data_IF_948200020093
#
_entry.id   IF_948200020093
#
_cell.length_a   1.000
_cell.length_b   1.000
_cell.length_c   1.000
_cell.angle_alpha   90.00
_cell.angle_beta   90.00
_cell.angle_gamma   90.00
#
_symmetry.space_group_name_H-M   'P 1'
#
loop_
_entity.id
_entity.type
_entity.pdbx_description
1 polymer ?
#
# COMPACT_ATOMS: atom_id res chain seq x y z
N UNK A 1 -10.89 -61.52 36.02
CA UNK A 1 -9.29 -61.42 36.59
C UNK A 1 -9.03 -62.91 36.48
N UNK A 2 -7.14 -62.95 36.21
CA UNK A 2 -6.68 -63.96 35.67
C UNK A 2 -6.38 -64.79 36.59
N UNK A 3 -7.08 -64.91 37.78
CA UNK A 3 -6.97 -65.62 39.75
C UNK A 3 -8.34 -66.38 39.58
N UNK A 4 -9.35 -66.23 38.97
CA UNK A 4 -10.50 -67.05 38.99
C UNK A 4 -10.54 -68.08 38.53
N UNK A 5 -9.62 -68.21 37.46
CA UNK A 5 -9.31 -69.50 37.02
C UNK A 5 -8.41 -70.65 37.60
N UNK A 6 -7.77 -70.31 38.16
CA UNK A 6 -7.38 -71.16 39.65
C UNK A 6 -8.33 -71.96 40.39
N UNK A 7 -8.90 -70.84 41.06
CA UNK A 7 -10.02 -71.37 41.87
C UNK A 7 -11.69 -72.28 41.16
N UNK A 8 -11.71 -71.74 39.88
CA UNK A 8 -12.45 -72.65 38.82
C UNK A 8 -11.69 -73.93 38.33
N UNK A 9 -10.41 -74.24 38.68
CA UNK A 9 -9.68 -75.45 38.24
C UNK A 9 -9.13 -76.35 39.83
N UNK A 10 -9.88 -75.68 40.48
CA UNK A 10 -9.83 -76.25 42.25
C UNK A 10 -7.95 -76.74 42.37
N UNK A 11 -7.51 -75.26 42.13
CA UNK A 11 -6.18 -74.96 42.69
C UNK A 11 -6.08 -73.87 43.09
N UNK A 12 -7.41 -73.44 44.02
CA UNK A 12 -7.21 -71.78 44.89
C UNK A 12 -6.56 -72.62 46.26
N UNK A 13 -6.63 -71.65 46.93
CA UNK A 13 -6.18 -71.21 48.71
C UNK A 13 -6.54 -72.62 49.25
N UNK A 14 -7.64 -72.67 49.12
CA UNK A 14 -7.98 -74.00 50.13
C UNK A 14 -7.53 -75.18 49.77
N UNK A 15 -7.64 -75.42 48.35
CA UNK A 15 -7.14 -76.69 47.89
C UNK A 15 -5.39 -76.89 48.15
N UNK A 16 -4.63 -75.83 48.01
CA UNK A 16 -3.86 -75.44 48.74
C UNK A 16 -3.14 -76.17 50.56
N UNK A 17 -4.42 -75.56 50.85
CA UNK A 17 -4.19 -75.95 52.22
C UNK A 17 -4.60 -77.59 52.15
N UNK A 18 -5.36 -78.29 51.39
CA UNK A 18 -6.03 -79.33 52.64
C UNK A 18 -5.39 -80.52 51.23
N UNK A 19 -4.18 -80.18 50.77
CA UNK A 19 -3.75 -81.30 49.81
C UNK A 19 -2.33 -82.14 51.10
N UNK A 20 -2.32 -83.27 50.72
CA UNK A 20 -1.19 -84.02 51.67
C UNK A 20 -0.03 -84.05 51.24
N UNK A 21 -0.09 -83.98 50.06
CA UNK A 21 1.14 -84.25 48.74
C UNK A 21 1.77 -82.83 48.06
N UNK A 22 2.10 -81.79 48.59
CA UNK A 22 2.31 -80.96 47.42
C UNK A 22 2.41 -80.91 45.87
N UNK A 23 3.49 -82.32 45.35
CA UNK A 23 3.72 -82.48 44.52
C UNK A 23 3.94 -81.15 43.71
N UNK A 24 4.03 -81.19 42.07
CA UNK A 24 4.70 -80.13 41.27
C UNK A 24 3.68 -79.29 40.55
N UNK A 25 2.16 -79.61 41.28
CA UNK A 25 1.30 -78.64 40.66
C UNK A 25 1.13 -77.41 41.71
N UNK A 26 0.91 -76.14 40.37
CA UNK A 26 0.97 -74.68 41.09
C UNK A 26 -0.89 -74.48 41.61
N UNK A 27 -0.65 -73.86 42.67
CA UNK A 27 -1.95 -73.06 43.03
C UNK A 27 -1.57 -71.73 42.68
N UNK A 28 -2.92 -70.82 42.85
CA UNK A 28 -2.78 -69.53 43.22
C UNK A 28 -3.83 -68.82 43.75
N UNK A 29 -3.98 -67.82 44.39
CA UNK A 29 -4.69 -66.68 44.68
C UNK A 29 -4.61 -65.33 45.10
N UNK A 30 -5.81 -64.46 45.06
CA UNK A 30 -4.95 -62.94 45.41
C UNK A 30 -5.04 -63.04 47.22
N UNK A 31 -4.15 -62.42 47.21
CA UNK A 31 -3.69 -62.35 49.01
C UNK A 31 -4.50 -61.23 49.25
N UNK A 32 -4.90 -62.19 50.72
CA UNK A 32 -5.98 -60.80 51.12
C UNK A 32 -5.95 -60.70 52.37
N UNK A 33 -6.44 -60.32 53.33
CA UNK A 33 -6.20 -59.55 54.53
C UNK A 33 -5.41 -60.72 55.70
N UNK A 34 -6.05 -61.79 55.43
CA UNK A 34 -5.40 -62.99 56.37
C UNK A 34 -4.14 -63.44 55.62
N UNK A 35 -3.43 -63.41 54.17
CA UNK A 35 -2.43 -63.35 54.12
C UNK A 35 -1.64 -62.68 54.27
N UNK A 36 -1.93 -61.26 54.45
CA UNK A 36 -1.34 -60.37 54.60
C UNK A 36 -0.76 -59.53 56.36
N UNK A 37 -1.61 -60.64 57.31
CA UNK A 37 -1.17 -60.44 58.40
C UNK A 37 -0.66 -62.24 58.90
N UNK A 38 -0.17 -62.60 58.11
CA UNK A 38 0.25 -64.17 58.25
C UNK A 38 1.37 -64.09 58.32
N UNK A 39 1.88 -64.73 59.81
CA UNK A 39 3.19 -64.53 60.44
C UNK A 39 4.66 -65.60 59.34
N UNK A 40 3.79 -65.82 58.18
CA UNK A 40 4.68 -66.65 57.40
C UNK A 40 5.14 -65.72 56.01
N UNK A 41 6.00 -66.86 55.64
CA UNK A 41 7.08 -66.13 54.53
C UNK A 41 5.84 -64.95 52.94
N UNK A 42 4.86 -65.84 53.11
CA UNK A 42 3.87 -64.51 52.47
C UNK A 42 3.43 -63.40 53.10
N UNK A 43 3.40 -63.39 54.00
CA UNK A 43 2.75 -62.19 54.72
C UNK A 43 4.00 -60.91 55.09
N UNK A 44 5.37 -61.58 55.08
CA UNK A 44 6.33 -60.46 55.33
C UNK A 44 6.23 -59.90 54.08
N UNK A 45 6.23 -61.01 53.02
CA UNK A 45 6.27 -60.52 51.70
C UNK A 45 5.48 -59.59 51.11
N UNK A 46 4.15 -59.68 51.19
CA UNK A 46 2.99 -58.67 51.28
C UNK A 46 3.05 -57.88 52.20
N UNK A 47 3.35 -57.55 53.18
CA UNK A 47 3.64 -55.81 53.90
C UNK A 47 5.07 -55.63 53.44
N UNK A 48 6.34 -55.89 52.70
CA UNK A 48 7.26 -55.34 52.06
C UNK A 48 6.85 -54.62 50.61
N UNK A 49 6.06 -55.82 50.19
CA UNK A 49 5.97 -55.02 48.79
C UNK A 49 4.40 -54.79 48.45
N UNK A 50 4.13 -54.01 49.34
CA UNK A 50 2.18 -53.87 48.98
C UNK A 50 1.72 -53.42 50.51
N UNK A 51 0.63 -52.80 49.90
CA UNK A 51 -0.54 -52.37 51.05
C UNK A 51 -2.05 -52.90 50.90
N UNK A 52 -2.45 -53.20 52.30
CA UNK A 52 -3.81 -54.20 52.32
C UNK A 52 -4.66 -52.75 51.81
N UNK A 53 -5.73 -52.69 50.45
CA UNK A 53 -6.33 -52.19 50.22
C UNK A 53 -8.17 -52.44 50.54
N UNK A 54 -8.72 -51.99 50.70
CA UNK A 54 -10.33 -52.10 50.40
C UNK A 54 -11.12 -52.05 48.98
N UNK A 55 -12.20 -52.79 48.54
CA UNK A 55 -12.44 -52.28 47.82
C UNK A 55 -13.25 -50.59 47.36
N UNK A 56 -13.31 -50.43 48.43
CA UNK A 56 -14.26 -48.91 48.98
C UNK A 56 -12.83 -47.82 48.76
N UNK A 57 -11.98 -48.43 49.39
CA UNK A 57 -10.24 -47.33 48.82
C UNK A 57 -9.95 -47.44 47.59
N UNK A 58 -10.35 -48.15 46.60
CA UNK A 58 -9.52 -48.57 45.64
C UNK A 58 -10.74 -47.42 44.59
N UNK A 59 -12.25 -47.72 44.93
CA UNK A 59 -13.25 -47.17 44.33
C UNK A 59 -13.07 -45.85 44.33
N UNK A 60 -12.32 -45.17 45.77
CA UNK A 60 -12.37 -43.51 46.01
C UNK A 60 -10.87 -43.19 45.67
N UNK A 61 -10.35 -43.82 45.06
CA UNK A 61 -8.86 -43.69 44.45
C UNK A 61 -9.69 -43.39 43.46
N UNK A 62 -9.85 -44.34 42.41
CA UNK A 62 -10.07 -44.25 40.88
C UNK A 62 -11.04 -43.01 40.66
N UNK A 63 -12.23 -42.78 41.14
CA UNK A 63 -13.44 -41.81 41.26
C UNK A 63 -12.35 -40.72 41.93
N UNK A 64 -11.35 -40.29 42.48
CA UNK A 64 -10.38 -39.18 42.79
C UNK A 64 -9.81 -38.52 41.30
N UNK A 65 -8.94 -39.40 40.78
CA UNK A 65 -8.25 -39.35 39.76
C UNK A 65 -9.42 -39.17 38.56
N UNK A 66 -10.86 -39.32 38.59
CA UNK A 66 -11.47 -39.22 37.40
C UNK A 66 -11.77 -38.09 37.41
N UNK A 67 -11.90 -37.40 38.70
CA UNK A 67 -12.73 -36.06 39.39
C UNK A 67 -11.50 -35.28 38.87
N UNK A 68 -10.03 -35.18 39.08
CA UNK A 68 -9.03 -34.30 38.97
C UNK A 68 -9.10 -34.54 37.52
N UNK A 69 -9.00 -35.24 36.54
CA UNK A 69 -8.86 -35.28 35.35
C UNK A 69 -10.14 -34.33 34.64
N UNK A 70 -11.08 -35.16 34.96
CA UNK A 70 -12.77 -33.82 34.55
C UNK A 70 -12.34 -32.43 35.03
N UNK A 71 -11.94 -32.03 36.16
CA UNK A 71 -11.88 -30.87 36.49
C UNK A 71 -10.36 -30.06 35.47
N UNK A 72 -9.75 -31.03 35.67
CA UNK A 72 -8.43 -30.12 34.65
C UNK A 72 -8.77 -29.98 33.33
N UNK A 73 -9.78 -30.83 32.56
CA UNK A 73 -10.57 -30.58 31.24
C UNK A 73 -11.59 -29.81 30.96
N UNK A 74 -12.27 -29.76 32.16
CA UNK A 74 -13.25 -28.12 32.16
C UNK A 74 -12.71 -27.05 31.97
N UNK A 75 -11.35 -26.78 32.64
CA UNK A 75 -10.24 -25.61 32.74
C UNK A 75 -9.70 -25.17 31.67
N UNK A 76 -9.32 -26.32 30.81
CA UNK A 76 -8.77 -26.19 29.68
C UNK A 76 -9.81 -25.88 28.55
N UNK A 77 -11.05 -26.35 28.93
CA UNK A 77 -12.20 -26.03 27.84
C UNK A 77 -12.51 -24.66 27.80
N UNK A 78 -12.67 -24.04 29.24
CA UNK A 78 -13.21 -22.88 29.29
C UNK A 78 -12.20 -21.80 29.17
N UNK A 79 -10.84 -22.06 29.67
CA UNK A 79 -9.60 -20.75 28.91
C UNK A 79 -9.72 -21.06 27.49
N UNK A 80 -9.66 -21.78 26.40
CA UNK A 80 -10.15 -22.17 25.00
C UNK A 80 -11.21 -21.25 24.50
N UNK A 81 -12.70 -21.37 25.18
CA UNK A 81 -13.40 -20.99 24.75
C UNK A 81 -13.38 -18.95 24.95
N UNK A 82 -12.96 -19.07 26.31
CA UNK A 82 -12.29 -17.76 26.24
C UNK A 82 -11.70 -16.93 25.42
N UNK A 83 -10.04 -17.75 24.79
CA UNK A 83 -9.51 -17.37 24.03
C UNK A 83 -9.91 -17.14 22.55
N UNK A 84 -10.89 -18.07 22.49
CA UNK A 84 -11.72 -17.94 20.86
C UNK A 84 -12.67 -16.66 20.74
N UNK A 85 -13.35 -16.67 22.06
CA UNK A 85 -14.27 -14.82 22.38
C UNK A 85 -13.37 -13.86 21.91
N UNK A 86 -12.15 -14.02 22.71
CA UNK A 86 -11.20 -12.59 22.79
C UNK A 86 -10.65 -12.47 21.26
N UNK A 87 -10.46 -13.89 20.57
CA UNK A 87 -9.88 -13.49 18.96
C UNK A 87 -11.05 -13.11 18.24
N UNK A 88 -12.17 -13.46 18.33
CA UNK A 88 -13.11 -13.01 17.37
C UNK A 88 -13.57 -11.51 17.70
N UNK A 89 -13.62 -11.05 18.88
CA UNK A 89 -13.85 -9.50 19.11
C UNK A 89 -12.54 -8.95 18.65
N UNK A 90 -11.53 -9.42 18.56
CA UNK A 90 -10.34 -8.72 17.79
C UNK A 90 -10.69 -8.53 16.39
N UNK A 91 -11.26 -9.65 15.91
CA UNK A 91 -11.25 -9.83 14.71
C UNK A 91 -12.18 -9.17 14.06
N UNK A 92 -13.29 -8.49 14.83
CA UNK A 92 -14.53 -7.90 14.54
C UNK A 92 -13.85 -6.32 14.58
N UNK A 93 -13.47 -6.10 15.51
CA UNK A 93 -12.74 -4.47 15.82
C UNK A 93 -11.80 -4.68 14.66
N UNK A 94 -10.91 -5.22 13.94
CA UNK A 94 -10.08 -5.09 12.84
C UNK A 94 -10.97 -4.72 11.34
N UNK A 95 -11.65 -5.72 11.58
CA UNK A 95 -12.68 -6.04 10.26
C UNK A 95 -13.27 -4.76 9.85
N UNK A 96 -14.28 -4.02 11.32
CA UNK A 96 -14.58 -3.06 10.79
C UNK A 96 -13.78 -1.65 10.61
N UNK A 97 -12.63 -1.62 11.27
CA UNK A 97 -11.72 -0.60 11.49
C UNK A 97 -10.74 -0.20 9.74
N UNK A 98 -10.58 -1.42 9.26
CA UNK A 98 -10.41 -1.81 7.92
C UNK A 98 -11.11 -1.17 6.87
N UNK A 99 -12.48 -1.42 7.19
CA UNK A 99 -13.57 -1.33 6.12
C UNK A 99 -13.86 0.60 6.40
N UNK A 100 -13.85 0.96 7.24
CA UNK A 100 -13.77 2.34 7.84
C UNK A 100 -12.61 3.36 7.08
N UNK A 101 -11.64 2.64 7.21
CA UNK A 101 -10.05 3.19 6.67
C UNK A 101 -10.36 2.90 4.86
N UNK A 102 -10.59 2.48 4.54
CA UNK A 102 -11.28 2.17 3.20
C UNK A 102 -11.79 3.78 2.57
N UNK A 103 -13.15 3.39 3.20
CA UNK A 103 -14.08 4.19 2.99
C UNK A 103 -13.55 5.74 2.79
N UNK A 104 -12.28 5.88 3.86
CA UNK A 104 -11.52 7.47 3.69
C UNK A 104 -10.82 7.37 2.67
N UNK A 105 -9.78 6.65 2.49
CA UNK A 105 -9.18 5.98 1.47
C UNK A 105 -9.32 6.63 0.36
N UNK A 106 -10.77 5.65 -0.28
CA UNK A 106 -11.23 6.03 -1.90
C UNK A 106 -11.89 7.66 -1.81
N UNK A 107 -12.33 7.73 -0.71
CA UNK A 107 -12.72 9.55 -0.63
C UNK A 107 -11.69 10.32 -0.90
N UNK A 108 -10.98 10.12 -0.01
CA UNK A 108 -9.65 11.35 -0.11
C UNK A 108 -8.99 11.20 -1.87
N UNK A 109 -8.77 10.00 -2.23
CA UNK A 109 -8.46 9.84 -3.65
C UNK A 109 -9.98 10.30 -4.56
N UNK A 110 -10.82 10.29 -4.52
CA UNK A 110 -11.90 10.95 -4.95
C UNK A 110 -11.79 12.36 -5.24
N UNK A 111 -11.86 13.07 -3.91
CA UNK A 111 -11.06 14.31 -4.11
C UNK A 111 -10.00 14.65 -4.69
N UNK A 112 -9.04 13.65 -4.49
CA UNK A 112 -7.48 14.16 -5.27
C UNK A 112 -7.72 14.09 -6.85
N UNK A 113 -8.54 13.63 -7.28
CA UNK A 113 -8.85 13.71 -8.64
C UNK A 113 -9.74 14.36 -9.39
N UNK A 114 -10.70 14.73 -8.72
CA UNK A 114 -11.69 16.01 -8.53
C UNK A 114 -11.10 17.02 -8.90
N UNK A 115 -9.38 17.24 -7.52
CA UNK A 115 -8.99 19.03 -7.48
C UNK A 115 -7.99 18.66 -9.07
N UNK A 116 -7.44 17.24 -9.59
CA UNK A 116 -6.34 17.29 -10.10
C UNK A 116 -7.04 17.57 -11.88
N UNK A 117 -8.29 17.26 -11.65
CA UNK A 117 -8.94 17.63 -13.00
C UNK A 117 -9.43 19.07 -13.64
N UNK A 118 -9.55 19.48 -12.23
CA UNK A 118 -10.02 21.03 -12.41
C UNK A 118 -8.73 21.51 -12.27
N UNK A 119 -7.77 21.41 -12.16
CA UNK A 119 -6.38 22.26 -12.18
C UNK A 119 -6.08 22.20 -13.60
N UNK A 120 -6.00 21.38 -14.21
CA UNK A 120 -5.60 20.44 -15.42
C UNK A 120 -7.00 21.75 -16.51
N UNK A 121 -7.92 21.75 -16.00
CA UNK A 121 -9.10 22.14 -16.98
C UNK A 121 -8.61 23.76 -16.78
N UNK A 122 -8.45 23.99 -15.68
CA UNK A 122 -7.87 25.78 -15.46
C UNK A 122 -6.18 26.26 -16.15
N UNK A 123 -5.20 24.91 -16.19
CA UNK A 123 -4.19 25.24 -17.44
C UNK A 123 -4.37 25.26 -18.73
N UNK A 124 -5.58 24.03 -19.20
CA UNK A 124 -5.51 24.12 -20.68
C UNK A 124 -6.57 25.52 -20.86
N UNK A 125 -7.65 26.13 -20.17
CA UNK A 125 -7.71 26.94 -20.23
C UNK A 125 -6.66 28.47 -20.01
N UNK A 126 -6.05 28.30 -19.37
CA UNK A 126 -4.72 29.36 -19.39
C UNK A 126 -3.87 29.16 -20.95
N UNK A 127 -3.74 28.26 -20.97
CA UNK A 127 -3.00 28.20 -22.42
C UNK A 127 -3.73 28.15 -23.48
N UNK A 128 -4.85 28.09 -23.47
CA UNK A 128 -5.59 28.31 -24.74
C UNK A 128 -5.42 29.78 -24.62
N UNK A 129 -5.77 30.84 -23.75
CA UNK A 129 -6.01 32.14 -24.07
C UNK A 129 -4.29 32.90 -24.15
N UNK A 130 -3.12 32.50 -23.45
CA UNK A 130 -2.43 32.39 -24.28
C UNK A 130 -1.80 32.20 -25.80
N UNK A 131 -2.51 31.50 -26.01
CA UNK A 131 -2.54 30.92 -27.32
C UNK A 131 -2.79 32.18 -28.61
N UNK A 132 -4.18 32.92 -27.79
CA UNK A 132 -4.75 33.63 -28.61
C UNK A 132 -3.99 34.65 -28.38
N UNK A 133 -4.02 35.56 -27.11
CA UNK A 133 -3.24 36.57 -27.24
C UNK A 133 -1.61 36.49 -27.88
N UNK A 134 -0.98 35.79 -27.75
CA UNK A 134 -0.42 35.67 -28.65
C UNK A 134 -0.28 36.01 -30.42
N UNK A 135 -1.51 35.13 -30.57
CA UNK A 135 -1.81 35.21 -32.62
C UNK A 135 -2.32 36.66 -32.43
N UNK A 136 -2.86 37.54 -31.66
CA UNK A 136 -3.35 38.35 -31.92
C UNK A 136 -2.26 39.84 -31.69
N UNK A 137 -1.30 39.32 -30.83
CA UNK A 137 -0.20 40.45 -31.16
C UNK A 137 0.90 39.99 -31.76
N UNK A 138 1.21 38.68 -32.35
CA UNK A 138 1.98 38.33 -33.69
C UNK A 138 1.16 39.06 -35.10
N UNK A 139 -0.35 39.02 -35.34
CA UNK A 139 -0.61 39.86 -36.31
C UNK A 139 -0.57 41.49 -35.98
N UNK A 140 -0.90 41.86 -34.96
CA UNK A 140 -0.21 43.56 -34.85
C UNK A 140 0.95 43.84 -35.13
N UNK A 141 1.91 42.82 -34.78
CA UNK A 141 3.36 43.16 -34.81
C UNK A 141 3.92 42.95 -36.25
N UNK A 142 3.16 42.20 -37.55
CA UNK A 142 3.14 41.79 -39.01
C UNK A 142 2.55 43.08 -39.79
N UNK A 143 1.78 43.67 -39.07
CA UNK A 143 1.48 45.17 -39.67
C UNK A 143 2.05 45.92 -39.47
N UNK A 144 2.57 46.41 -37.85
CA UNK A 144 3.80 47.27 -37.77
C UNK A 144 4.72 47.10 -38.68
N UNK A 145 5.32 45.96 -38.58
CA UNK A 145 6.31 45.40 -39.71
C UNK A 145 6.26 46.11 -41.41
N UNK A 146 4.87 45.65 -41.78
CA UNK A 146 4.78 46.04 -43.49
C UNK A 146 4.21 47.49 -43.59
N UNK A 147 4.30 48.01 -42.64
CA UNK A 147 3.87 49.72 -42.33
C UNK A 147 5.32 50.84 -42.48
N UNK A 148 6.13 49.92 -41.44
CA UNK A 148 7.16 50.53 -41.70
C UNK A 148 8.26 49.76 -42.91
N UNK A 149 8.03 48.59 -43.25
CA UNK A 149 8.62 48.54 -45.22
C UNK A 149 8.28 49.43 -45.59
N UNK A 150 7.06 49.56 -45.46
CA UNK A 150 6.25 50.86 -46.44
C UNK A 150 7.53 52.08 -46.77
N UNK A 151 7.28 52.62 -45.52
CA UNK A 151 7.66 54.11 -44.89
C UNK A 151 9.49 53.81 -45.89
N UNK A 152 10.43 52.77 -45.39
CA UNK A 152 11.73 52.89 -45.84
C UNK A 152 11.58 52.75 -47.38
N UNK A 153 10.85 52.29 -48.06
CA UNK A 153 10.59 51.62 -49.07
C UNK A 153 10.24 53.56 -49.56
N UNK A 154 9.75 53.83 -49.24
CA UNK A 154 9.17 55.43 -49.38
C UNK A 154 10.10 56.66 -49.50
N UNK A 155 10.79 56.44 -48.59
CA UNK A 155 12.31 57.50 -47.84
C UNK A 155 13.02 56.85 -48.85
N UNK A 156 13.81 55.90 -49.29
CA UNK A 156 14.35 55.18 -50.48
C UNK A 156 14.13 56.23 -51.59
N UNK A 157 13.01 55.57 -52.10
CA UNK A 157 12.66 56.11 -53.26
C UNK A 157 12.41 57.81 -53.04
N UNK A 158 12.22 58.42 -52.92
CA UNK A 158 12.80 59.83 -52.62
C UNK A 158 14.36 60.34 -52.09
N UNK A 159 14.82 59.26 -52.21
CA UNK A 159 16.04 59.55 -52.02
C UNK A 159 17.26 59.44 -53.49
N UNK A 160 16.64 58.35 -53.88
CA UNK A 160 16.62 57.82 -55.27
C UNK A 160 16.59 59.41 -56.38
N UNK A 161 15.47 60.09 -56.22
CA UNK A 161 14.44 60.67 -56.82
C UNK A 161 15.83 62.34 -56.56
N UNK A 162 16.26 61.91 -55.13
CA UNK A 162 16.87 63.23 -55.16
C UNK A 162 18.23 63.41 -55.73
N UNK A 163 19.03 62.34 -55.28
CA UNK A 163 19.86 62.09 -56.17
C UNK A 163 20.25 62.21 -57.77
N UNK A 164 19.23 61.53 -58.65
CA UNK A 164 18.99 61.84 -59.93
C UNK A 164 18.32 63.07 -60.47
N UNK A 165 18.07 64.39 -59.56
CA UNK A 165 18.44 65.51 -60.00
C UNK A 165 19.54 66.09 -59.58
N UNK A 166 19.80 66.27 -58.48
CA UNK A 166 21.39 66.34 -58.45
C UNK A 166 22.65 66.33 -58.79
N UNK A 167 22.58 65.25 -59.91
CA UNK A 167 23.46 64.62 -60.57
C UNK A 167 23.65 65.56 -62.12
N UNK A 168 22.96 65.77 -62.59
CA UNK A 168 22.38 66.81 -64.03
C UNK A 168 22.81 68.32 -63.12
N UNK A 169 22.32 69.06 -62.01
CA UNK A 169 22.08 70.02 -61.47
C UNK A 169 23.80 70.75 -61.24
N UNK A 170 24.12 69.44 -60.92
CA UNK A 170 26.01 69.82 -60.62
C UNK A 170 26.54 70.21 -61.91
N UNK A 171 25.93 69.05 -63.03
CA UNK A 171 26.68 69.51 -64.64
C UNK A 171 26.05 70.70 -65.10
N UNK A 172 25.06 70.82 -64.78
CA UNK A 172 24.89 72.59 -65.57
C UNK A 172 25.08 73.37 -65.09
N UNK A 173 25.64 73.82 -63.08
CA UNK A 173 26.06 74.34 -62.30
C UNK A 173 27.58 74.66 -63.23
N UNK A 174 28.27 73.82 -63.57
CA UNK A 174 29.48 73.75 -64.16
C UNK A 174 29.34 74.50 -65.79
N UNK A 175 28.42 74.65 -66.39
CA UNK A 175 27.73 75.29 -67.43
C UNK A 175 27.43 76.80 -67.43
N UNK A 176 27.54 77.25 -66.75
CA UNK A 176 27.16 78.59 -65.93
C UNK A 176 27.65 80.00 -67.03
N UNK A 177 28.37 79.68 -67.85
CA UNK A 177 29.43 81.01 -68.60
C UNK A 177 28.13 80.81 -69.96
N UNK A 178 27.11 80.12 -70.33
CA UNK A 178 26.26 80.09 -71.05
C UNK A 178 25.31 81.25 -70.50
N UNK A 179 25.39 83.13 -71.71
CA UNK A 179 24.43 83.96 -71.18
C UNK A 179 22.83 83.81 -72.25
N UNK A 180 22.32 82.12 -71.88
CA UNK A 180 20.91 81.88 -72.28
C UNK A 180 20.06 81.99 -70.90
N UNK A 181 19.23 83.54 -70.53
CA UNK A 181 18.45 83.69 -69.68
C UNK A 181 17.39 82.24 -69.55
N UNK A 182 17.10 81.71 -70.06
CA UNK A 182 16.07 79.95 -70.52
C UNK A 182 16.96 78.88 -69.38
N UNK A 183 18.16 79.34 -69.70
CA UNK A 183 19.24 78.01 -69.06
C UNK A 183 19.46 78.16 -67.32
N UNK A 184 19.04 79.60 -66.91
CA UNK A 184 19.79 80.35 -66.17
C UNK A 184 18.26 80.02 -64.97
N UNK A 185 17.27 80.42 -65.69
CA UNK A 185 15.92 80.13 -65.09
C UNK A 185 15.62 78.41 -64.68
N UNK A 186 16.26 77.46 -66.09
CA UNK A 186 16.32 76.54 -65.40
C UNK A 186 16.77 75.69 -64.54
N UNK A 187 18.19 76.20 -64.51
CA UNK A 187 19.22 75.90 -62.65
C UNK A 187 18.29 76.01 -61.45
N UNK A 188 17.63 77.70 -61.69
CA UNK A 188 16.80 77.87 -60.54
C UNK A 188 15.77 77.39 -60.17
N UNK A 189 14.95 77.12 -60.99
CA UNK A 189 13.54 76.26 -61.42
C UNK A 189 13.59 74.18 -60.41
N UNK A 190 15.06 74.30 -61.32
CA UNK A 190 15.51 72.86 -60.90
C UNK A 190 16.02 72.54 -59.48
N UNK A 191 16.86 73.68 -58.94
CA UNK A 191 17.33 74.29 -57.57
C UNK A 191 16.00 74.39 -56.44
N UNK A 192 15.14 74.85 -57.04
CA UNK A 192 13.62 75.04 -55.59
C UNK A 192 13.34 73.87 -55.82
N UNK A 193 12.93 72.87 -56.53
CA UNK A 193 12.12 72.00 -56.54
C UNK A 193 13.55 70.89 -56.31
N UNK A 194 14.32 70.84 -56.04
CA UNK A 194 15.57 70.19 -54.46
C UNK A 194 15.31 70.91 -53.94
N UNK A 195 15.22 72.02 -53.12
CA UNK A 195 15.02 71.87 -52.16
C UNK A 195 13.73 72.06 -51.28
N UNK A 196 12.86 71.88 -52.02
CA UNK A 196 11.51 71.44 -51.63
C UNK A 196 11.05 69.88 -51.55
N UNK A 197 11.84 69.14 -51.96
CA UNK A 197 11.97 67.66 -51.50
C UNK A 197 13.40 67.14 -50.56
N UNK A 198 14.20 68.15 -50.19
CA UNK A 198 15.15 68.00 -49.31
C UNK A 198 14.31 68.41 -47.64
N UNK A 199 13.48 68.96 -47.88
CA UNK A 199 11.92 69.81 -46.66
C UNK A 199 11.73 68.51 -46.11
#
# INVERSE_FOLDING_TARGET
>A
MKFETYEAAGKGKQDYINVQNLGTEIYGWIGREDDYYSEKAIGDFLRKFGDLKTFQDIEAEEKSKSNMLMSNLSNVIEEKAMHLKEIEVKYNEIALSLSSLMKEKDKKLAIEKEMATLEQKKADENVFKLAEDHKREKEELHKTTMELEKQINAKQGLELEIERMRGPLSVMKHMENVEDSKFKQKIDDTQKALQQKEE
#
